data_IF_160292177258
#
_entry.id   IF_160292177258
#
_cell.length_a   1.000
_cell.length_b   1.000
_cell.length_c   1.000
_cell.angle_alpha   90.00
_cell.angle_beta   90.00
_cell.angle_gamma   90.00
#
_symmetry.space_group_name_H-M   'P 1'
#
loop_
_entity.id
_entity.type
_entity.pdbx_description
1 polymer ?
#
# COMPACT_ATOMS: atom_id res chain seq x y z
N UNK A 1 -1.28 -10.76 -5.60
CA UNK A 1 -0.23 -9.63 -6.24
C UNK A 1 0.35 -10.65 -7.47
N UNK A 2 1.00 -11.43 -7.00
CA UNK A 2 1.51 -11.99 -9.01
C UNK A 2 0.62 -12.42 -9.70
N UNK A 3 -0.73 -12.67 -9.66
CA UNK A 3 -1.53 -12.47 -11.00
C UNK A 3 -1.65 -11.34 -11.85
N UNK A 4 -1.45 -10.61 -10.86
CA UNK A 4 -1.96 -9.00 -11.34
C UNK A 4 -0.56 -8.98 -12.00
N UNK A 5 0.54 -8.35 -11.07
CA UNK A 5 1.59 -7.67 -11.29
C UNK A 5 2.54 -8.57 -12.78
N UNK A 6 1.92 -10.38 -13.03
CA UNK A 6 2.39 -10.87 -14.34
C UNK A 6 1.69 -10.35 -15.85
N UNK A 7 0.74 -9.41 -15.28
CA UNK A 7 0.14 -8.51 -16.23
C UNK A 7 0.66 -6.95 -16.19
N UNK A 8 2.01 -6.94 -15.63
CA UNK A 8 2.69 -5.17 -15.33
C UNK A 8 1.26 -4.47 -15.07
N UNK A 9 0.29 -4.69 -14.20
CA UNK A 9 -0.63 -3.86 -13.91
C UNK A 9 0.00 -3.50 -12.15
N UNK A 10 0.19 -2.41 -12.04
CA UNK A 10 0.32 -1.60 -10.62
C UNK A 10 -1.13 -1.66 -9.32
N UNK A 11 -0.80 -2.12 -8.16
CA UNK A 11 -1.96 -2.10 -7.70
C UNK A 11 -1.94 -0.90 -6.61
N UNK A 12 -2.77 0.29 -6.54
CA UNK A 12 -2.36 1.42 -5.40
C UNK A 12 -3.94 1.74 -4.83
N UNK A 13 -4.66 1.09 -3.67
CA UNK A 13 -5.76 0.91 -2.97
C UNK A 13 -5.97 2.58 -3.05
N UNK A 14 -7.06 2.88 -2.89
CA UNK A 14 -7.43 4.11 -2.54
C UNK A 14 -9.27 3.50 -1.37
N UNK A 15 -9.52 4.59 -0.47
CA UNK A 15 -7.90 5.53 0.17
C UNK A 15 -8.24 4.71 1.58
N UNK A 16 -7.07 4.50 2.17
CA UNK A 16 -6.38 3.68 3.04
C UNK A 16 -5.97 4.73 3.94
N UNK A 17 -6.32 4.92 5.13
CA UNK A 17 -6.29 5.52 6.56
C UNK A 17 -5.81 5.03 7.70
N UNK A 18 -5.91 3.80 7.89
CA UNK A 18 -5.96 3.03 9.03
C UNK A 18 -4.61 2.14 8.71
N UNK A 19 -3.54 2.06 9.94
CA UNK A 19 -1.88 2.32 9.82
C UNK A 19 -2.06 0.46 9.80
N UNK A 20 -2.95 -0.39 10.22
CA UNK A 20 -2.85 -1.93 10.39
C UNK A 20 -3.82 -2.23 9.30
N UNK A 21 -4.04 -1.80 8.49
CA UNK A 21 -4.58 -2.19 6.90
C UNK A 21 -3.56 -1.86 6.03
N UNK A 22 -2.78 -0.42 6.09
CA UNK A 22 -1.48 0.05 5.41
C UNK A 22 -1.12 -0.89 5.60
N UNK A 23 0.06 -1.35 6.49
CA UNK A 23 0.74 -3.07 6.92
C UNK A 23 0.45 -4.03 6.21
N UNK A 24 -0.97 -4.67 6.36
CA UNK A 24 -1.00 -5.74 6.03
C UNK A 24 -0.92 -5.49 4.41
N UNK A 25 -1.61 -4.29 3.84
CA UNK A 25 -1.55 -4.08 2.10
C UNK A 25 0.07 -3.95 1.69
N UNK A 26 1.16 -3.25 2.57
CA UNK A 26 2.15 -3.67 2.40
C UNK A 26 2.81 -4.90 2.42
N UNK A 27 2.56 -5.39 3.46
CA UNK A 27 2.44 -6.92 3.31
C UNK A 27 2.06 -7.72 2.49
N UNK A 28 1.15 -7.74 1.51
CA UNK A 28 0.73 -8.42 0.48
C UNK A 28 1.21 -7.78 -0.70
N UNK A 29 1.97 -6.96 -1.09
CA UNK A 29 2.82 -6.75 -1.99
C UNK A 29 2.12 -5.38 -2.71
N UNK A 30 1.58 -4.06 -2.57
CA UNK A 30 1.14 -3.27 -3.26
C UNK A 30 2.18 -2.36 -3.62
N UNK A 31 1.78 -1.52 -4.95
CA UNK A 31 2.63 -0.60 -5.26
C UNK A 31 2.82 0.72 -4.75
N UNK A 32 1.65 0.56 -4.38
CA UNK A 32 1.47 2.54 -3.84
C UNK A 32 0.12 2.47 -2.72
N UNK A 33 0.15 3.43 -2.00
CA UNK A 33 -0.83 3.72 -1.45
C UNK A 33 -1.65 5.40 -1.28
N UNK A 34 -2.88 5.31 -1.41
CA UNK A 34 -3.57 6.34 -1.50
C UNK A 34 -4.12 6.90 -0.40
N UNK A 35 -3.63 8.12 1.12
CA UNK A 35 -3.93 8.39 2.00
C UNK A 35 -4.37 9.97 2.05
N UNK A 36 -5.51 10.09 2.71
CA UNK A 36 -5.26 11.28 3.10
C UNK A 36 -4.41 11.83 4.23
N UNK A 37 -3.65 10.48 5.12
CA UNK A 37 -2.65 10.51 5.70
C UNK A 37 -1.85 10.08 5.63
N UNK A 38 -1.03 10.21 4.68
CA UNK A 38 0.16 10.36 3.79
C UNK A 38 1.71 10.42 4.99
N UNK A 39 1.52 10.89 6.00
CA UNK A 39 2.95 10.86 7.27
C UNK A 39 2.73 9.32 7.89
N UNK A 40 1.48 9.31 8.13
CA UNK A 40 1.46 7.58 9.32
C UNK A 40 2.44 6.65 8.05
N UNK A 41 1.62 6.84 6.58
CA UNK A 41 2.67 5.81 5.60
C UNK A 41 3.97 5.88 5.53
N UNK A 42 4.45 7.59 5.38
CA UNK A 42 6.29 7.37 5.58
C UNK A 42 6.44 7.22 6.77
N UNK A 43 6.09 7.05 8.17
CA UNK A 43 6.29 6.32 8.82
C UNK A 43 6.69 5.28 9.09
N UNK A 44 5.80 4.35 8.70
CA UNK A 44 6.04 2.75 8.10
C UNK A 44 6.59 2.65 7.45
N UNK A 45 7.39 3.36 6.41
CA UNK A 45 8.00 2.53 5.75
C UNK A 45 9.88 3.18 5.55
N UNK A 46 9.99 4.20 6.48
CA UNK A 46 11.03 4.41 7.20
C UNK A 46 11.85 3.81 8.22
N UNK A 47 11.54 2.79 8.41
CA UNK A 47 11.89 1.79 9.57
C UNK A 47 12.74 0.52 9.02
#
# INVERSE_FOLDING_TARGET
MQKIHSHKISVIPWTVNDVEDMKKLIDAGIDGIISDYPDRLAHIIKN
#
